data_IF_776941021846
#
_entry.id   IF_776941021846
#
_cell.length_a   1.000
_cell.length_b   1.000
_cell.length_c   1.000
_cell.angle_alpha   90.00
_cell.angle_beta   90.00
_cell.angle_gamma   90.00
#
_symmetry.space_group_name_H-M   'P 1'
#
loop_
_entity.id
_entity.type
_entity.pdbx_description
1 polymer ?
#
# COMPACT_ATOMS: atom_id res chain seq x y z
N UNK A 1 37.66 25.45 26.65
CA UNK A 1 37.48 26.27 25.13
C UNK A 1 36.94 25.54 24.04
N UNK A 2 37.93 25.04 23.57
CA UNK A 2 37.57 24.24 22.33
C UNK A 2 36.09 23.37 22.50
N UNK A 3 35.82 22.46 23.30
CA UNK A 3 34.88 21.44 23.45
C UNK A 3 33.38 22.25 23.53
N UNK A 4 33.67 23.91 24.33
CA UNK A 4 32.13 24.57 24.30
C UNK A 4 31.66 24.60 22.33
N UNK A 5 32.58 25.12 22.09
CA UNK A 5 31.95 25.86 20.48
C UNK A 5 32.05 24.83 19.50
N UNK A 6 32.41 23.11 19.84
CA UNK A 6 32.28 22.04 19.27
C UNK A 6 30.69 21.90 19.52
N UNK A 7 30.59 21.57 20.70
CA UNK A 7 29.17 21.29 21.38
C UNK A 7 28.28 22.41 20.74
N UNK A 8 28.34 23.26 20.74
CA UNK A 8 27.90 24.56 20.30
C UNK A 8 27.42 24.59 18.59
N UNK A 9 28.49 24.18 18.05
CA UNK A 9 28.44 23.77 16.00
C UNK A 9 27.36 22.65 16.31
N UNK A 10 27.57 21.67 16.71
CA UNK A 10 26.92 20.18 16.96
C UNK A 10 25.42 20.59 17.30
N UNK A 11 24.79 21.46 18.52
CA UNK A 11 23.26 21.64 18.45
C UNK A 11 22.92 22.96 17.24
N UNK A 12 23.70 23.91 17.02
CA UNK A 12 23.26 24.19 15.91
C UNK A 12 22.93 23.47 14.47
N UNK A 13 23.44 22.42 14.18
CA UNK A 13 23.69 21.83 13.10
C UNK A 13 22.56 20.52 13.29
N UNK A 14 22.47 20.03 14.74
CA UNK A 14 21.22 18.91 14.74
C UNK A 14 19.79 20.08 15.12
N UNK A 15 19.51 21.33 15.40
CA UNK A 15 18.55 21.79 15.16
C UNK A 15 18.14 22.51 13.53
N UNK A 16 18.90 22.71 13.02
CA UNK A 16 18.79 22.92 11.55
C UNK A 16 18.43 21.78 10.72
N UNK A 17 19.10 20.76 10.81
CA UNK A 17 18.74 19.31 10.69
C UNK A 17 16.90 18.82 10.75
N UNK A 18 16.74 19.35 12.41
CA UNK A 18 15.64 18.99 12.65
C UNK A 18 14.28 20.09 12.24
N UNK A 19 14.56 21.54 11.72
CA UNK A 19 13.82 22.08 11.14
C UNK A 19 13.69 21.89 9.62
N UNK A 20 14.70 21.26 9.17
CA UNK A 20 14.46 20.96 7.44
C UNK A 20 13.94 19.56 7.55
N UNK A 21 13.95 18.49 8.50
CA UNK A 21 13.12 17.51 8.32
C UNK A 21 11.38 17.88 8.64
N UNK A 22 10.98 18.86 9.58
CA UNK A 22 10.10 19.03 10.15
C UNK A 22 9.05 19.77 8.57
N UNK A 23 10.30 20.56 7.98
CA UNK A 23 9.59 20.97 6.60
C UNK A 23 9.63 20.04 5.65
N UNK A 24 9.96 19.08 5.33
CA UNK A 24 9.95 18.15 4.48
C UNK A 24 8.61 17.49 4.73
N UNK A 25 8.15 17.24 5.92
CA UNK A 25 7.31 16.54 6.56
C UNK A 25 5.89 17.36 6.65
N UNK A 26 5.81 18.41 6.82
CA UNK A 26 4.63 19.57 6.49
C UNK A 26 4.48 19.56 4.71
N UNK A 27 5.45 19.56 4.11
CA UNK A 27 5.10 20.22 2.73
C UNK A 27 4.89 18.52 1.84
N UNK A 28 5.12 17.43 2.39
CA UNK A 28 4.53 16.37 2.21
C UNK A 28 2.99 16.07 2.39
N UNK A 29 2.94 16.41 3.35
CA UNK A 29 1.81 16.11 4.08
C UNK A 29 0.80 17.45 3.28
N UNK A 30 0.88 18.23 3.03
CA UNK A 30 0.09 18.98 2.04
C UNK A 30 0.02 18.44 0.51
N UNK A 31 0.48 18.26 0.10
CA UNK A 31 0.87 17.41 -1.26
C UNK A 31 -0.05 16.18 -1.26
N UNK A 32 0.05 15.18 -0.29
CA UNK A 32 -0.69 14.04 0.22
C UNK A 32 -2.25 14.78 0.49
N UNK A 33 -2.63 15.75 1.03
CA UNK A 33 -4.07 15.95 1.36
C UNK A 33 -4.51 16.69 0.14
N UNK A 34 -3.81 17.25 -0.56
CA UNK A 34 -4.03 17.89 -2.07
C UNK A 34 -4.22 16.30 -3.05
N UNK A 35 -3.41 15.59 -2.95
CA UNK A 35 -3.80 14.37 -3.55
C UNK A 35 -4.72 13.75 -3.53
N UNK A 36 -4.80 13.45 -2.04
CA UNK A 36 -6.28 12.66 -1.55
C UNK A 36 -7.71 13.57 -1.92
N UNK A 37 -7.67 14.77 -2.06
CA UNK A 37 -9.08 15.54 -2.81
C UNK A 37 -9.03 15.53 -3.47
N UNK A 38 -8.01 15.31 -4.47
CA UNK A 38 -8.35 14.77 -6.10
C UNK A 38 -8.52 13.27 -6.10
N UNK A 39 -8.50 12.73 -5.45
CA UNK A 39 -8.84 11.00 -5.45
C UNK A 39 -8.22 10.33 -5.84
N UNK A 40 -6.32 10.79 -6.04
CA UNK A 40 -5.20 10.49 -6.64
C UNK A 40 -4.93 8.18 -5.77
N UNK A 41 -4.92 8.58 -4.29
CA UNK A 41 -5.12 7.46 -4.15
C UNK A 41 -5.89 6.28 -4.10
N UNK A 42 -5.40 5.11 -5.05
CA UNK A 42 -6.65 3.79 -4.69
C UNK A 42 -6.15 3.29 -4.63
N UNK A 43 -5.08 2.89 -3.64
CA UNK A 43 -4.53 1.63 -3.45
C UNK A 43 -3.75 0.95 -4.49
N UNK A 44 -3.74 -0.56 -4.38
CA UNK A 44 -3.24 -1.46 -4.74
C UNK A 44 -4.51 -1.51 -6.12
N UNK A 45 -4.59 -1.32 -7.48
CA UNK A 45 -5.36 -1.94 -7.90
C UNK A 45 -5.30 -3.68 -8.03
N UNK A 46 -6.71 -4.22 -8.29
CA UNK A 46 -6.80 -5.50 -8.35
C UNK A 46 -6.43 -6.12 -9.57
N UNK A 47 -5.95 -7.06 -9.45
CA UNK A 47 -5.30 -8.62 -10.72
C UNK A 47 -6.50 -8.89 -11.53
N UNK A 48 -6.94 -8.07 -12.67
CA UNK A 48 -8.44 -8.98 -13.07
C UNK A 48 -8.20 -9.69 -13.70
N UNK A 49 -6.78 -10.14 -14.32
CA UNK A 49 -6.50 -11.44 -14.86
C UNK A 49 -6.37 -12.53 -14.03
N UNK A 50 -5.90 -12.12 -13.15
CA UNK A 50 -6.01 -13.57 -11.64
C UNK A 50 -7.45 -13.68 -11.29
N UNK A 51 -8.09 -12.80 -11.25
CA UNK A 51 -9.43 -12.91 -10.77
C UNK A 51 -10.41 -13.15 -11.80
N UNK A 52 -10.22 -13.06 -13.14
CA UNK A 52 -10.99 -13.96 -14.10
C UNK A 52 -10.73 -15.21 -14.19
N UNK A 53 -9.45 -15.82 -13.81
CA UNK A 53 -8.96 -17.17 -14.08
C UNK A 53 -9.27 -17.79 -12.86
N UNK A 54 -9.44 -17.23 -11.92
CA UNK A 54 -10.00 -17.91 -10.69
C UNK A 54 -11.38 -18.00 -10.64
N UNK A 55 -12.53 -17.19 -11.22
CA UNK A 55 -13.45 -17.29 -11.38
C UNK A 55 -14.12 -17.84 -12.17
N UNK A 56 -13.56 -18.72 -13.35
CA UNK A 56 -13.68 -19.54 -14.58
C UNK A 56 -13.16 -21.07 -13.58
N UNK A 57 -11.94 -21.45 -12.52
CA UNK A 57 -11.71 -22.33 -12.23
C UNK A 57 -12.48 -22.99 -11.04
N UNK A 58 -13.27 -21.69 -10.46
CA UNK A 58 -14.53 -21.62 -9.72
C UNK A 58 -15.61 -21.97 -10.42
N UNK A 59 -16.05 -21.69 -11.80
CA UNK A 59 -17.55 -22.18 -12.56
C UNK A 59 -17.52 -23.09 -12.81
N UNK A 60 -15.74 -24.13 -12.95
CA UNK A 60 -15.07 -25.52 -13.34
C UNK A 60 -15.64 -26.33 -12.11
N UNK A 61 -15.95 -25.89 -11.38
CA UNK A 61 -16.03 -26.76 -10.18
C UNK A 61 -14.98 -27.08 -8.96
N UNK A 62 -13.45 -26.30 -9.41
CA UNK A 62 -12.38 -26.99 -8.97
C UNK A 62 -12.51 -26.81 -7.46
N UNK A 63 -11.27 -27.41 -7.09
CA UNK A 63 -11.25 -27.41 -5.39
C UNK A 63 -10.20 -26.50 -4.78
N UNK A 64 -10.20 -25.66 -3.98
CA UNK A 64 -9.85 -24.51 -3.85
C UNK A 64 -8.07 -24.55 -3.89
N UNK A 65 -7.40 -25.86 -3.24
CA UNK A 65 -6.32 -26.40 -3.17
C UNK A 65 -5.61 -26.89 -4.63
N UNK A 66 -6.83 -27.23 -5.58
CA UNK A 66 -6.27 -27.18 -6.77
C UNK A 66 -6.10 -25.62 -7.89
N UNK A 67 -6.79 -24.64 -7.28
CA UNK A 67 -6.61 -23.60 -7.88
C UNK A 67 -5.25 -22.86 -7.22
N UNK A 68 -5.13 -23.17 -6.12
CA UNK A 68 -4.03 -22.86 -5.24
C UNK A 68 -2.88 -23.34 -5.84
N UNK A 69 -2.64 -24.73 -6.37
CA UNK A 69 -1.90 -25.34 -7.01
C UNK A 69 -1.31 -24.80 -8.65
N UNK A 70 -2.97 -24.36 -9.01
CA UNK A 70 -2.47 -24.51 -10.55
C UNK A 70 -2.42 -22.86 -10.87
N UNK A 71 -2.50 -21.85 -9.90
CA UNK A 71 -2.66 -20.43 -10.11
C UNK A 71 -1.41 -19.47 -9.54
N UNK A 72 -0.88 -20.80 -8.18
CA UNK A 72 -0.02 -19.90 -7.48
C UNK A 72 -0.88 -18.63 -6.59
N UNK A 73 -1.99 -18.77 -6.83
CA UNK A 73 -2.87 -17.61 -5.42
C UNK A 73 -2.81 -17.75 -4.15
N UNK A 74 -3.02 -17.23 -3.48
CA UNK A 74 -3.64 -17.25 -1.83
C UNK A 74 -4.78 -17.86 -1.79
N UNK A 75 -5.06 -18.84 -0.58
CA UNK A 75 -6.80 -19.18 -0.36
C UNK A 75 -7.50 -17.40 0.11
N UNK A 76 -6.78 -17.14 0.38
CA UNK A 76 -7.60 -15.32 0.64
C UNK A 76 -8.06 -14.55 -0.55
N UNK A 77 -7.31 -14.88 -1.55
CA UNK A 77 -7.30 -14.44 -3.11
C UNK A 77 -8.63 -15.46 -3.64
N UNK A 78 -8.51 -16.46 -3.89
CA UNK A 78 -9.41 -17.62 -3.77
C UNK A 78 -10.96 -16.99 -2.66
N UNK A 79 -11.03 -16.76 -1.86
CA UNK A 79 -11.68 -16.32 -1.09
C UNK A 79 -12.65 -14.97 -1.66
N UNK A 80 -11.78 -14.33 -1.59
CA UNK A 80 -11.98 -12.82 -2.08
C UNK A 80 -12.93 -12.68 -3.55
N UNK A 81 -12.07 -13.63 -4.19
CA UNK A 81 -12.57 -13.30 -5.65
C UNK A 81 -14.27 -14.34 -5.35
N UNK A 82 -14.82 -15.42 -4.27
CA UNK A 82 -15.42 -16.16 -4.68
C UNK A 82 -16.90 -15.03 -3.69
N UNK A 83 -16.35 -14.60 -2.59
CA UNK A 83 -17.15 -13.44 -2.28
C UNK A 83 -17.64 -12.43 -2.93
N UNK A 84 -16.88 -11.93 -3.95
CA UNK A 84 -17.16 -10.77 -5.00
C UNK A 84 -18.02 -11.52 -5.93
N UNK A 85 -17.61 -12.34 -6.17
CA UNK A 85 -18.69 -13.11 -7.31
C UNK A 85 -20.07 -13.48 -6.77
N UNK A 86 -20.52 -13.70 -5.67
CA UNK A 86 -21.78 -14.35 -5.06
C UNK A 86 -22.61 -13.12 -4.47
N UNK A 87 -21.74 -11.21 -4.51
CA UNK A 87 -22.29 -9.87 -4.54
C UNK A 87 -22.49 -9.75 -5.55
N UNK A 88 -22.65 -9.84 -6.88
CA UNK A 88 -22.98 -9.58 -7.82
C UNK A 88 -24.06 -10.43 -8.98
N UNK A 89 -24.20 -11.27 -7.80
CA UNK A 89 -25.85 -11.87 -8.50
C UNK A 89 -27.80 -11.99 -7.88
N UNK A 90 -26.82 -10.80 -6.57
CA UNK A 90 -28.34 -10.25 -6.13
C UNK A 90 -28.24 -8.62 -6.07
#
# INVERSE_FOLDING_TARGET
MFEAMNSMMLDMLAAISRKDYEDRRRRQKQGIEKAKKEKKYRGRPVDESLHHKVQELLSDGKSWSKIQALIGCSRATIAKVAKNSSLTEE
#
